data_IF_071921726627
#
_entry.id   IF_071921726627
#
_cell.length_a   1.000
_cell.length_b   1.000
_cell.length_c   1.000
_cell.angle_alpha   90.00
_cell.angle_beta   90.00
_cell.angle_gamma   90.00
#
_symmetry.space_group_name_H-M   'P 1'
#
loop_
_entity.id
_entity.type
_entity.pdbx_description
1 polymer ?
#
# COMPACT_ATOMS: atom_id res chain seq x y z
N UNK A 1 7.69 -2.82 -12.20
CA UNK A 1 8.85 -3.87 -12.79
C UNK A 1 9.35 -2.67 -13.72
N UNK A 2 10.32 -2.44 -13.94
CA UNK A 2 11.35 -2.31 -15.08
C UNK A 2 11.57 -3.55 -15.53
N UNK A 3 11.57 -3.63 -16.82
CA UNK A 3 12.35 -5.00 -17.72
C UNK A 3 13.34 -3.96 -18.68
N UNK A 4 14.60 -4.43 -19.03
CA UNK A 4 15.13 -3.98 -20.27
C UNK A 4 14.88 -4.06 -21.53
N UNK A 5 14.08 -2.86 -22.21
CA UNK A 5 13.84 -2.63 -23.08
C UNK A 5 12.86 -2.70 -23.13
N UNK A 6 11.80 -2.83 -22.43
CA UNK A 6 9.85 -2.59 -21.97
C UNK A 6 9.66 -1.03 -21.74
N UNK A 7 8.69 -0.48 -22.61
CA UNK A 7 8.74 0.88 -21.78
C UNK A 7 7.99 0.94 -20.27
N UNK A 8 8.77 2.26 -20.03
CA UNK A 8 8.63 2.67 -18.25
C UNK A 8 6.80 3.12 -18.71
N UNK A 9 6.18 2.56 -18.26
CA UNK A 9 4.51 3.03 -18.18
C UNK A 9 4.39 3.37 -16.58
N UNK A 10 3.19 4.54 -16.57
CA UNK A 10 2.67 4.93 -15.94
C UNK A 10 1.90 3.67 -15.22
N UNK A 11 1.19 3.12 -15.25
CA UNK A 11 0.55 1.88 -14.87
C UNK A 11 1.57 0.61 -14.55
N UNK A 12 2.90 0.82 -15.09
CA UNK A 12 3.90 -0.17 -14.55
C UNK A 12 4.61 0.29 -12.87
N UNK A 13 4.63 1.96 -12.94
CA UNK A 13 5.09 2.50 -12.08
C UNK A 13 4.01 2.13 -11.28
N UNK A 14 2.86 2.45 -11.38
CA UNK A 14 1.31 1.74 -10.34
C UNK A 14 1.55 1.35 -9.39
N UNK A 15 1.90 -0.23 -10.35
CA UNK A 15 2.00 -1.48 -9.79
C UNK A 15 3.54 -1.64 -8.67
N UNK A 16 4.90 -0.98 -9.08
CA UNK A 16 5.56 -0.50 -8.30
C UNK A 16 5.49 0.21 -6.88
N UNK A 17 4.71 1.08 -6.87
CA UNK A 17 4.11 1.97 -5.80
C UNK A 17 3.13 0.55 -5.00
N UNK A 18 2.07 0.10 -5.74
CA UNK A 18 1.54 -0.85 -4.92
C UNK A 18 2.20 -1.77 -3.93
N UNK A 19 3.30 -2.71 -4.90
CA UNK A 19 3.86 -3.77 -3.95
C UNK A 19 4.50 -3.08 -2.49
N UNK A 20 5.15 -1.77 -2.70
CA UNK A 20 5.81 -0.76 -1.28
C UNK A 20 4.66 -0.40 -0.61
N UNK A 21 3.69 -0.77 -0.87
CA UNK A 21 2.64 0.04 -0.08
C UNK A 21 2.66 0.01 1.79
N UNK A 22 2.68 -1.69 2.01
CA UNK A 22 3.27 -1.70 3.44
C UNK A 22 4.40 -1.47 3.87
N UNK A 23 5.38 -1.26 3.09
CA UNK A 23 6.91 -0.77 3.35
C UNK A 23 6.69 0.77 3.74
N UNK A 24 5.40 1.67 3.18
CA UNK A 24 5.82 2.64 3.28
C UNK A 24 4.34 3.60 4.14
N UNK A 25 3.56 2.58 4.73
CA UNK A 25 2.34 2.21 5.93
C UNK A 25 2.99 1.60 7.08
N UNK A 26 4.22 0.82 7.26
CA UNK A 26 4.70 0.07 8.30
C UNK A 26 4.58 -0.13 9.52
N UNK A 27 4.16 -0.40 10.46
CA UNK A 27 4.37 0.28 11.96
C UNK A 27 5.33 -0.83 12.83
N UNK A 28 6.72 -1.46 12.28
CA UNK A 28 7.62 -2.44 12.81
C UNK A 28 9.24 -2.02 12.47
N UNK A 29 9.94 -2.58 13.26
CA UNK A 29 11.28 -1.78 12.50
C UNK A 29 11.66 -2.75 11.98
N UNK A 30 11.94 -2.13 10.71
CA UNK A 30 12.95 -3.34 9.87
C UNK A 30 14.26 -3.92 9.97
N UNK A 31 15.16 -3.38 10.69
CA UNK A 31 16.19 -3.81 10.89
C UNK A 31 15.95 -5.09 12.16
N UNK A 32 15.24 -4.58 12.71
CA UNK A 32 15.09 -5.97 13.69
C UNK A 32 14.00 -7.40 12.80
N UNK A 33 13.03 -7.11 12.42
CA UNK A 33 12.00 -7.70 11.79
C UNK A 33 11.65 -7.92 10.34
N UNK A 34 11.58 -8.65 9.82
CA UNK A 34 12.05 -9.20 8.38
C UNK A 34 10.41 -9.18 7.87
N UNK A 35 9.67 -8.77 6.79
CA UNK A 35 8.31 -9.08 6.68
C UNK A 35 8.10 -9.11 5.14
N UNK A 36 7.17 -9.96 4.60
CA UNK A 36 7.26 -10.20 3.18
C UNK A 36 5.81 -10.51 2.62
N UNK A 37 5.11 -9.74 1.74
CA UNK A 37 3.96 -9.47 1.07
C UNK A 37 3.82 -10.87 0.48
N UNK A 38 2.72 -11.55 0.81
CA UNK A 38 2.28 -12.95 0.82
C UNK A 38 1.33 -12.96 -0.15
N UNK A 39 0.51 -11.54 -0.42
CA UNK A 39 -0.38 -11.30 -1.64
C UNK A 39 -0.29 -10.05 -2.03
N UNK A 40 -0.50 -9.61 -3.03
CA UNK A 40 -1.09 -8.41 -3.27
C UNK A 40 -2.73 -8.31 -4.52
N UNK A 41 -3.10 -7.52 -4.38
CA UNK A 41 -4.37 -7.52 -4.69
C UNK A 41 -4.46 -6.09 -5.45
N UNK A 42 -5.08 -5.84 -6.95
CA UNK A 42 -5.43 -4.43 -7.30
C UNK A 42 -6.77 -4.49 -8.18
N UNK A 43 -7.06 -3.17 -7.21
CA UNK A 43 -8.72 -2.88 -8.21
C UNK A 43 -8.49 -1.54 -8.92
N UNK A 44 -8.48 -1.77 -10.33
CA UNK A 44 -8.34 -0.44 -11.31
C UNK A 44 -9.70 -0.40 -11.52
N UNK A 45 -9.87 0.88 -11.55
CA UNK A 45 -11.36 1.72 -12.29
C UNK A 45 -11.00 2.33 -13.17
N UNK A 46 -9.18 3.07 -13.43
CA UNK A 46 -8.65 3.35 -14.32
C UNK A 46 -7.41 3.40 -14.31
N UNK A 47 -7.00 3.56 -15.82
CA UNK A 47 -5.07 3.13 -15.99
C UNK A 47 -5.11 4.74 -15.57
N UNK A 48 -3.68 4.73 -14.88
CA UNK A 48 -3.08 6.19 -14.50
C UNK A 48 -2.44 6.85 -15.91
N UNK A 49 -2.74 7.76 -15.98
CA UNK A 49 -2.02 8.84 -17.23
C UNK A 49 -1.12 9.75 -17.07
N UNK A 50 -0.77 10.14 -15.94
CA UNK A 50 0.50 11.06 -15.54
C UNK A 50 1.52 10.40 -14.80
N UNK A 51 2.72 11.04 -14.86
CA UNK A 51 3.97 10.65 -14.49
C UNK A 51 4.17 10.89 -12.96
N UNK A 52 2.91 11.44 -12.42
CA UNK A 52 2.96 11.84 -10.68
C UNK A 52 1.98 10.91 -10.38
N UNK A 53 1.46 9.83 -9.52
CA UNK A 53 1.28 8.91 -8.21
C UNK A 53 1.40 9.88 -6.99
N UNK A 54 0.10 9.23 -6.38
CA UNK A 54 -0.18 8.87 -5.27
C UNK A 54 -0.36 8.08 -4.29
N UNK A 55 0.10 7.77 -3.19
CA UNK A 55 -0.40 6.72 -2.61
C UNK A 55 -1.13 7.56 -1.37
N UNK A 56 -2.18 6.96 -0.02
CA UNK A 56 -2.90 7.23 1.16
C UNK A 56 -3.10 5.86 1.38
N UNK A 57 -2.51 5.53 2.30
CA UNK A 57 -2.74 4.14 2.94
C UNK A 57 -2.42 3.80 4.24
N UNK A 58 -3.02 3.10 4.73
CA UNK A 58 -2.80 2.32 6.45
C UNK A 58 -2.67 0.74 6.22
N UNK A 59 -2.16 0.42 7.07
CA UNK A 59 -1.55 -0.86 7.44
C UNK A 59 -2.49 -1.13 9.19
N UNK A 60 -3.14 -2.29 9.09
CA UNK A 60 -3.88 -3.19 9.96
C UNK A 60 -3.00 -4.15 10.27
N UNK A 61 -2.57 -4.14 11.52
CA UNK A 61 -1.28 -5.69 11.65
C UNK A 61 -2.51 -6.49 13.27
N UNK A 62 -2.21 -7.45 12.82
CA UNK A 62 -2.63 -8.75 14.00
C UNK A 62 -1.74 -9.22 14.63
N UNK A 63 -1.69 -9.56 16.21
CA UNK A 63 -0.65 -9.85 17.17
C UNK A 63 -0.12 -11.06 16.40
N UNK A 64 0.16 -12.05 15.77
CA UNK A 64 0.38 -13.10 15.14
C UNK A 64 1.32 -12.97 14.02
N UNK A 65 1.71 -11.53 13.95
CA UNK A 65 2.73 -11.41 12.94
C UNK A 65 2.44 -11.49 11.34
N UNK A 66 0.62 -11.22 11.54
CA UNK A 66 0.37 -10.51 10.38
C UNK A 66 -0.26 -9.33 9.79
N UNK A 67 -0.16 -8.69 9.11
CA UNK A 67 -1.23 -7.62 8.50
C UNK A 67 -1.72 -7.49 7.10
N UNK A 68 -2.37 -6.56 7.18
CA UNK A 68 -3.28 -6.24 5.56
C UNK A 68 -2.79 -4.47 5.49
N UNK A 69 -2.05 -4.50 4.22
CA UNK A 69 -2.19 -2.78 3.86
C UNK A 69 -3.01 -2.44 2.80
N UNK A 70 -3.47 -1.76 2.85
CA UNK A 70 -4.40 -0.85 2.03
C UNK A 70 -4.33 0.66 1.23
N UNK A 71 -4.48 0.75 0.40
CA UNK A 71 -4.69 2.51 -0.28
C UNK A 71 -5.44 2.76 -1.15
N UNK A 72 -5.91 4.07 -1.35
CA UNK A 72 -5.99 4.49 -2.51
C UNK A 72 -4.90 5.24 -2.71
N UNK A 73 -4.94 4.43 -4.60
CA UNK A 73 -3.77 5.12 -5.39
C UNK A 73 -4.55 6.43 -6.20
N UNK A 74 -3.49 7.16 -6.84
CA UNK A 74 -4.29 7.92 -7.97
C UNK A 74 -3.00 8.52 -8.89
N UNK A 75 -3.54 9.31 -9.76
CA UNK A 75 -2.39 10.48 -10.43
C UNK A 75 -2.44 11.92 -10.75
N UNK A 76 -2.24 12.91 -10.87
CA UNK A 76 -2.29 13.91 -11.02
C UNK A 76 -4.03 14.69 -10.94
N UNK A 77 -4.67 13.34 -11.83
CA UNK A 77 -6.06 13.58 -12.73
C UNK A 77 -7.16 13.40 -10.91
N UNK A 78 -7.69 12.39 -10.86
CA UNK A 78 -7.53 11.44 -9.37
C UNK A 78 -7.42 10.32 -9.23
N UNK A 79 -8.28 9.76 -8.43
CA UNK A 79 -7.75 8.28 -8.07
C UNK A 79 -8.04 7.52 -8.79
N UNK A 80 -7.56 6.26 -9.22
CA UNK A 80 -7.06 5.26 -10.29
C UNK A 80 -7.38 3.32 -9.43
N UNK A 81 -6.92 3.41 -8.18
CA UNK A 81 -6.91 2.24 -8.06
C UNK A 81 -6.91 2.19 -6.50
N UNK A 82 -6.97 0.67 -5.87
CA UNK A 82 -7.28 0.40 -4.96
C UNK A 82 -6.36 -1.01 -4.58
N UNK A 83 -4.58 -0.89 -3.99
CA UNK A 83 -4.18 -2.16 -3.39
C UNK A 83 -4.39 -2.65 -2.16
N UNK A 84 -5.08 -3.58 -1.91
CA UNK A 84 -3.98 -4.60 -0.75
C UNK A 84 -3.55 -5.66 -0.64
N UNK A 85 -2.81 -5.99 0.42
CA UNK A 85 -1.58 -6.71 0.20
C UNK A 85 -1.34 -7.37 1.54
N UNK A 86 -1.57 -8.64 1.66
CA UNK A 86 -1.47 -9.51 3.06
C UNK A 86 0.34 -9.40 2.90
N UNK A 87 0.38 -9.32 4.37
CA UNK A 87 2.22 -9.34 5.16
C UNK A 87 2.05 -10.37 6.01
N UNK A 88 3.31 -11.00 6.12
CA UNK A 88 3.65 -12.11 7.26
C UNK A 88 4.92 -11.62 8.10
N UNK A 89 5.31 -11.34 8.98
CA UNK A 89 6.15 -11.10 9.77
C UNK A 89 7.27 -12.53 10.07
N UNK A 90 8.49 -12.50 9.92
CA UNK A 90 9.23 -13.13 10.12
C UNK A 90 9.50 -14.26 11.34
N UNK A 91 8.75 -13.26 12.80
CA UNK A 91 9.32 -13.91 14.49
C UNK A 91 7.78 -14.16 15.00
N UNK A 92 6.64 -13.93 14.19
CA UNK A 92 5.46 -14.31 14.82
C UNK A 92 5.18 -13.13 15.91
N UNK A 93 6.01 -12.48 16.02
CA UNK A 93 5.43 -10.58 17.59
C UNK A 93 5.79 -9.32 16.86
N UNK A 94 4.29 -9.36 16.56
CA UNK A 94 3.72 -8.09 16.18
C UNK A 94 3.02 -6.91 17.34
N UNK A 95 3.30 -7.41 18.48
CA UNK A 95 2.79 -6.86 19.83
C UNK A 95 3.12 -5.43 20.26
N UNK A 96 4.00 -5.23 19.29
CA UNK A 96 4.81 -3.63 19.52
C UNK A 96 4.36 -2.85 18.17
N UNK A 97 3.41 -3.13 17.51
CA UNK A 97 3.04 -2.50 16.32
C UNK A 97 1.44 -1.84 16.71
N UNK A 98 0.82 -2.91 17.83
CA UNK A 98 -0.54 -2.77 18.83
C UNK A 98 -0.65 -0.76 18.70
N UNK A 99 -0.64 -0.04 18.59
CA UNK A 99 -1.30 1.28 19.03
C UNK A 99 -2.16 1.37 18.30
N UNK A 100 -3.71 1.96 19.10
CA UNK A 100 -4.45 2.42 18.20
C UNK A 100 -5.50 2.73 17.02
N UNK A 101 -5.53 2.63 16.06
CA UNK A 101 -5.96 3.05 14.96
C UNK A 101 -6.64 4.63 14.54
N UNK A 102 -5.21 5.53 14.01
CA UNK A 102 -5.61 6.89 13.83
C UNK A 102 -6.25 6.64 12.51
N UNK A 103 -7.39 6.31 11.95
CA UNK A 103 -7.54 6.94 10.63
C UNK A 103 -7.72 8.32 10.18
N UNK A 104 -6.65 8.40 9.48
CA UNK A 104 -6.84 10.37 9.74
C UNK A 104 -7.22 10.24 7.78
N UNK A 105 -8.70 10.81 8.12
CA UNK A 105 -9.47 11.09 6.79
C UNK A 105 -8.76 12.18 6.32
N UNK A 106 -8.13 11.99 4.66
CA UNK A 106 -7.56 12.96 4.07
C UNK A 106 -8.97 13.95 4.01
N UNK A 107 -8.19 15.53 3.77
CA UNK A 107 -9.39 16.57 4.28
C UNK A 107 -9.89 16.77 2.51
N UNK A 108 -11.32 16.31 2.63
CA UNK A 108 -11.70 16.33 1.20
C UNK A 108 -12.85 15.52 1.23
N UNK A 109 -12.69 14.33 1.40
CA UNK A 109 -13.63 12.93 1.32
C UNK A 109 -15.01 13.21 1.58
N UNK A 110 -15.95 14.06 1.04
CA UNK A 110 -17.15 13.77 1.88
C UNK A 110 -17.82 12.60 0.67
N UNK A 111 -18.27 11.62 1.49
CA UNK A 111 -19.73 10.82 1.23
C UNK A 111 -20.63 11.29 0.72
N UNK A 112 -21.13 11.41 -0.25
CA UNK A 112 -22.65 11.71 -0.64
C UNK A 112 -23.12 11.09 -0.41
N UNK A 113 -24.63 11.33 0.59
CA UNK A 113 -25.69 10.31 0.89
C UNK A 113 -26.32 9.50 0.03
#
# INVERSE_FOLDING_TARGET
MLVLGEPDTPFGRLMVIADSCWSVCRRIDMMKHFAINTEITMHCHRLPESDWLRLDGTTVTSPGGTAVSHAAMGDRRDECAYPGASTKASDGDTRRCASPVTYCPSPGARIRD
#
